data_IF_261210706583
#
_entry.id   IF_261210706583
#
_cell.length_a   1.000
_cell.length_b   1.000
_cell.length_c   1.000
_cell.angle_alpha   90.00
_cell.angle_beta   90.00
_cell.angle_gamma   90.00
#
_symmetry.space_group_name_H-M   'P 1'
#
loop_
_entity.id
_entity.type
_entity.pdbx_description
1 polymer ?
#
# COMPACT_ATOMS: atom_id res chain seq x y z
N UNK A 1 10.87 -10.55 -41.08
CA UNK A 1 10.78 -10.45 -39.45
C UNK A 1 9.88 -11.15 -38.79
N UNK A 2 10.50 -12.24 -37.41
CA UNK A 2 9.48 -12.61 -36.88
C UNK A 2 9.63 -11.57 -35.50
N UNK A 3 8.30 -11.11 -34.95
CA UNK A 3 7.55 -10.61 -33.87
C UNK A 3 7.61 -11.84 -32.71
N UNK A 4 7.59 -11.56 -31.73
CA UNK A 4 6.93 -12.44 -30.77
C UNK A 4 6.57 -11.63 -29.72
N UNK A 5 5.85 -11.59 -28.91
CA UNK A 5 5.33 -10.94 -27.63
C UNK A 5 5.62 -11.97 -26.57
N UNK A 6 6.20 -10.76 -25.53
CA UNK A 6 6.97 -11.05 -24.38
C UNK A 6 6.13 -10.56 -23.33
N UNK A 7 5.17 -11.52 -22.36
CA UNK A 7 4.71 -11.13 -21.15
C UNK A 7 5.74 -11.25 -19.71
N UNK A 8 5.88 -10.21 -19.15
CA UNK A 8 6.66 -10.88 -17.52
C UNK A 8 5.67 -10.11 -16.46
N UNK A 9 6.00 -10.83 -15.03
CA UNK A 9 5.70 -9.69 -13.86
C UNK A 9 6.93 -9.81 -12.94
N UNK A 10 7.25 -8.52 -12.74
CA UNK A 10 8.09 -8.01 -11.49
C UNK A 10 7.45 -8.08 -10.39
N UNK A 11 7.77 -8.35 -9.31
CA UNK A 11 7.96 -8.42 -8.18
C UNK A 11 9.01 -7.83 -7.20
N UNK A 12 8.81 -6.47 -6.64
CA UNK A 12 9.51 -6.09 -5.33
C UNK A 12 9.89 -7.05 -4.15
N UNK A 13 11.00 -7.14 -3.70
CA UNK A 13 11.38 -7.80 -2.34
C UNK A 13 12.32 -7.41 -1.82
N UNK A 14 12.12 -7.49 -0.60
CA UNK A 14 13.22 -6.83 0.13
C UNK A 14 13.96 -8.01 0.71
N UNK A 15 15.36 -7.21 0.17
CA UNK A 15 16.83 -7.84 0.37
C UNK A 15 17.65 -7.25 1.03
N UNK A 16 18.52 -8.35 1.90
CA UNK A 16 19.51 -7.29 2.80
C UNK A 16 20.87 -6.72 1.93
N UNK A 17 21.46 -5.60 1.95
CA UNK A 17 22.38 -4.69 1.51
C UNK A 17 23.77 -4.87 2.15
N UNK A 18 24.05 -5.66 3.04
CA UNK A 18 24.93 -5.98 3.82
C UNK A 18 26.00 -7.30 3.29
N UNK A 19 26.68 -7.50 3.29
CA UNK A 19 27.23 -8.61 3.31
C UNK A 19 27.74 -9.58 4.71
N UNK A 20 27.06 -10.76 4.41
CA UNK A 20 27.37 -11.80 5.33
C UNK A 20 28.51 -11.49 6.34
N UNK A 21 28.59 -11.49 7.77
CA UNK A 21 29.42 -12.07 8.17
C UNK A 21 30.92 -10.72 8.16
N UNK A 22 30.45 -9.70 7.85
CA UNK A 22 31.29 -8.44 7.36
C UNK A 22 30.28 -7.57 7.95
N UNK A 23 31.52 -6.73 8.72
CA UNK A 23 30.54 -5.28 9.30
C UNK A 23 30.17 -4.36 8.15
N UNK A 24 28.48 -3.83 8.17
CA UNK A 24 27.84 -3.84 9.71
C UNK A 24 27.51 -5.13 10.16
N UNK A 25 27.42 -6.22 9.13
CA UNK A 25 26.78 -7.52 9.61
C UNK A 25 27.63 -7.96 10.44
N UNK A 26 27.21 -8.78 12.00
CA UNK A 26 27.74 -9.24 13.17
C UNK A 26 27.28 -10.74 12.99
N UNK A 27 26.82 -11.40 12.21
CA UNK A 27 26.49 -12.88 11.97
C UNK A 27 27.81 -13.31 11.93
N UNK A 28 27.61 -14.46 12.33
CA UNK A 28 29.14 -15.17 12.54
C UNK A 28 28.88 -16.45 11.54
N UNK A 29 29.57 -16.86 10.55
CA UNK A 29 29.50 -18.01 9.51
C UNK A 29 29.61 -18.91 10.40
N UNK A 30 28.94 -19.77 10.53
CA UNK A 30 28.43 -21.34 11.10
C UNK A 30 27.81 -21.00 12.26
N UNK A 31 27.64 -19.99 12.93
CA UNK A 31 27.45 -19.92 14.67
C UNK A 31 26.18 -20.74 14.87
N UNK A 32 24.83 -20.81 14.28
CA UNK A 32 23.82 -21.04 14.38
C UNK A 32 23.38 -21.94 13.38
N UNK A 33 22.10 -22.61 13.70
CA UNK A 33 21.65 -23.68 13.25
C UNK A 33 20.80 -22.45 11.70
N UNK A 34 21.17 -21.57 11.73
CA UNK A 34 19.72 -20.32 10.81
C UNK A 34 20.92 -20.20 9.65
N UNK A 35 20.64 -20.38 8.08
CA UNK A 35 20.90 -19.60 7.31
C UNK A 35 20.32 -18.45 6.90
N UNK A 36 21.71 -17.50 6.79
CA UNK A 36 21.16 -15.81 6.03
C UNK A 36 21.16 -16.24 4.69
N UNK A 37 19.60 -15.94 4.43
CA UNK A 37 19.20 -15.87 2.88
C UNK A 37 18.93 -14.37 2.42
N UNK A 38 19.65 -12.82 2.78
CA UNK A 38 19.67 -11.81 3.02
C UNK A 38 17.83 -11.17 3.08
N UNK A 39 17.50 -11.88 3.54
CA UNK A 39 15.98 -11.55 4.11
C UNK A 39 15.85 -11.42 5.57
N UNK A 40 14.89 -10.13 5.75
CA UNK A 40 14.69 -9.99 7.10
C UNK A 40 14.45 -11.15 7.93
N UNK A 41 13.33 -11.79 7.43
CA UNK A 41 12.85 -13.34 8.13
C UNK A 41 14.13 -14.29 8.88
N UNK A 42 15.25 -14.42 7.88
CA UNK A 42 16.38 -15.05 7.73
C UNK A 42 17.46 -14.56 8.58
N UNK A 43 17.35 -12.90 8.91
CA UNK A 43 18.52 -12.34 9.12
C UNK A 43 18.95 -12.86 10.62
N UNK A 44 20.25 -12.98 10.91
CA UNK A 44 20.43 -13.65 12.41
C UNK A 44 20.99 -11.93 12.63
N UNK A 45 21.38 -11.19 12.44
CA UNK A 45 21.44 -9.25 12.78
C UNK A 45 20.48 -8.76 12.28
N UNK A 46 19.17 -8.85 12.73
CA UNK A 46 18.00 -7.83 12.66
C UNK A 46 18.42 -6.29 12.66
N UNK A 47 19.09 -6.02 13.85
CA UNK A 47 19.70 -4.49 14.07
C UNK A 47 20.48 -4.07 12.87
N UNK A 48 21.48 -4.56 12.59
CA UNK A 48 21.66 -4.23 11.45
C UNK A 48 21.58 -4.85 9.79
N UNK A 49 19.83 -4.55 9.94
CA UNK A 49 19.35 -5.32 8.40
C UNK A 49 19.83 -3.77 7.87
N UNK A 50 20.11 -4.08 6.95
CA UNK A 50 20.12 -2.20 5.92
C UNK A 50 18.78 -3.18 4.52
N UNK A 51 18.14 -2.53 4.20
CA UNK A 51 17.35 -2.84 3.35
C UNK A 51 17.40 -2.36 1.88
N UNK A 52 17.19 -3.36 0.69
CA UNK A 52 17.54 -2.90 -0.65
C UNK A 52 15.99 -3.40 -0.86
N UNK A 53 15.89 -2.84 -2.08
CA UNK A 53 14.79 -3.40 -2.84
C UNK A 53 15.54 -4.49 -4.38
N UNK A 54 15.17 -5.64 -4.05
CA UNK A 54 15.84 -6.48 -5.48
C UNK A 54 14.66 -6.53 -6.26
N UNK A 55 14.39 -6.60 -7.73
CA UNK A 55 13.20 -6.89 -8.32
C UNK A 55 13.23 -8.13 -9.10
N UNK A 56 12.32 -8.93 -8.69
CA UNK A 56 12.29 -10.69 -9.29
C UNK A 56 11.67 -10.84 -10.55
N UNK A 57 11.85 -10.94 -11.69
CA UNK A 57 11.13 -11.21 -13.15
C UNK A 57 10.11 -12.36 -13.03
N UNK A 58 9.33 -12.75 -13.16
CA UNK A 58 8.73 -14.23 -14.28
C UNK A 58 8.06 -13.84 -15.10
N UNK A 59 8.72 -14.50 -16.45
CA UNK A 59 8.52 -14.55 -17.64
C UNK A 59 8.06 -15.34 -18.75
N UNK A 60 7.45 -15.37 -19.52
CA UNK A 60 6.98 -16.50 -20.29
C UNK A 60 7.71 -16.51 -21.53
N UNK A 61 9.23 -16.08 -21.46
CA UNK A 61 9.51 -16.21 -22.23
C UNK A 61 11.29 -16.27 -22.04
N UNK A 62 12.29 -16.83 -22.33
CA UNK A 62 13.91 -17.12 -21.58
C UNK A 62 14.32 -16.08 -22.40
N UNK A 63 14.40 -15.61 -23.85
CA UNK A 63 14.68 -14.57 -24.26
C UNK A 63 15.10 -13.26 -24.07
N UNK A 64 14.40 -12.70 -22.84
CA UNK A 64 14.40 -11.28 -22.20
C UNK A 64 15.62 -11.17 -21.89
N UNK A 65 16.19 -10.38 -22.33
CA UNK A 65 17.44 -9.45 -22.33
C UNK A 65 17.46 -8.89 -20.46
N UNK A 66 18.40 -9.41 -19.68
CA UNK A 66 18.20 -9.40 -18.02
C UNK A 66 19.51 -8.45 -18.11
N UNK A 67 19.13 -7.31 -17.41
CA UNK A 67 20.10 -6.29 -16.79
C UNK A 67 20.57 -7.13 -15.40
N UNK A 68 22.56 -7.09 -15.58
CA UNK A 68 22.61 -8.15 -14.34
C UNK A 68 22.50 -7.84 -12.99
N UNK A 69 21.36 -6.84 -12.79
CA UNK A 69 20.92 -7.10 -11.36
C UNK A 69 19.76 -8.07 -11.01
N UNK A 70 18.97 -7.89 -12.27
CA UNK A 70 17.76 -8.41 -12.40
C UNK A 70 17.75 -10.40 -12.27
N UNK A 71 16.74 -10.96 -11.61
CA UNK A 71 16.75 -12.50 -11.67
C UNK A 71 14.97 -12.89 -12.39
N UNK A 72 15.46 -13.24 -13.55
CA UNK A 72 14.16 -14.01 -14.41
C UNK A 72 13.91 -15.06 -14.14
N UNK A 73 12.78 -15.45 -14.44
CA UNK A 73 12.25 -16.89 -14.33
C UNK A 73 11.27 -17.13 -14.97
N UNK A 74 11.75 -18.25 -16.49
CA UNK A 74 10.69 -18.44 -17.13
C UNK A 74 9.11 -19.53 -16.60
N UNK A 75 9.10 -18.98 -15.53
CA UNK A 75 7.54 -19.39 -15.32
C UNK A 75 6.20 -18.97 -14.97
N UNK A 76 6.30 -18.36 -16.03
CA UNK A 76 5.08 -17.36 -16.22
C UNK A 76 4.05 -18.08 -16.78
N UNK A 77 2.54 -18.83 -16.70
CA UNK A 77 2.18 -18.77 -17.77
C UNK A 77 1.42 -18.24 -18.74
N UNK A 78 -0.12 -17.71 -17.59
CA UNK A 78 -0.48 -16.27 -18.07
C UNK A 78 -0.73 -15.23 -17.44
N UNK A 79 -0.96 -14.01 -17.64
CA UNK A 79 -1.89 -13.02 -16.78
C UNK A 79 -3.38 -12.74 -16.85
N UNK A 80 -4.71 -12.51 -16.41
CA UNK A 80 -5.38 -12.33 -16.60
C UNK A 80 -5.92 -10.94 -15.73
N UNK A 81 -6.31 -10.31 -16.48
CA UNK A 81 -6.46 -8.91 -16.21
C UNK A 81 -7.88 -8.32 -16.64
N UNK A 82 -8.43 -6.94 -15.17
CA UNK A 82 -9.56 -6.58 -15.11
C UNK A 82 -9.33 -5.31 -14.70
N UNK A 83 -9.97 -4.49 -15.63
CA UNK A 83 -9.63 -3.05 -15.35
C UNK A 83 -10.33 -1.81 -14.44
N UNK A 84 -9.59 -0.99 -14.33
CA UNK A 84 -10.75 -0.29 -13.47
C UNK A 84 -11.85 0.41 -14.24
N UNK A 85 -13.03 0.48 -13.06
CA UNK A 85 -14.07 1.10 -13.52
C UNK A 85 -14.27 2.37 -12.73
N UNK A 86 -14.39 3.79 -13.10
CA UNK A 86 -14.47 4.72 -12.93
C UNK A 86 -15.86 4.91 -11.97
N UNK A 87 -15.99 5.34 -11.33
CA UNK A 87 -17.67 5.40 -10.41
C UNK A 87 -17.92 7.04 -10.54
N UNK A 88 -18.09 7.78 -11.71
CA UNK A 88 -18.40 9.25 -12.07
C UNK A 88 -19.11 9.75 -11.64
N UNK A 89 -20.42 9.46 -11.34
CA UNK A 89 -21.79 9.60 -10.57
C UNK A 89 -21.39 9.71 -9.25
N UNK A 90 -20.73 8.83 -9.00
CA UNK A 90 -20.55 8.57 -7.39
C UNK A 90 -22.31 8.01 -6.70
N UNK A 91 -23.03 7.65 -7.15
CA UNK A 91 -24.40 7.39 -7.01
C UNK A 91 -24.63 5.65 -6.68
N UNK A 92 -23.45 5.02 -7.45
CA UNK A 92 -23.50 3.74 -7.66
C UNK A 92 -22.91 3.26 -6.29
N UNK A 93 -23.78 2.93 -5.43
CA UNK A 93 -23.29 2.23 -4.22
C UNK A 93 -22.45 0.59 -4.39
N UNK A 94 -22.67 0.31 -5.40
CA UNK A 94 -21.91 -1.12 -5.39
C UNK A 94 -20.70 -0.83 -6.38
N UNK A 95 -20.24 0.32 -6.52
CA UNK A 95 -18.74 1.01 -7.15
C UNK A 95 -18.09 1.69 -5.84
N UNK A 96 -18.73 1.97 -4.56
CA UNK A 96 -18.63 2.88 -3.69
C UNK A 96 -17.73 4.20 -4.12
N UNK A 97 -16.94 4.71 -3.79
CA UNK A 97 -16.32 6.09 -3.79
C UNK A 97 -15.68 5.86 -4.67
N UNK A 98 -14.74 5.25 -4.71
CA UNK A 98 -13.35 4.77 -5.87
C UNK A 98 -13.60 4.08 -6.82
N UNK A 99 -14.41 3.56 -7.50
CA UNK A 99 -15.10 2.76 -8.11
C UNK A 99 -14.64 1.11 -7.99
N UNK A 100 -14.47 0.54 -9.16
CA UNK A 100 -14.48 -0.80 -9.11
C UNK A 100 -12.49 -0.96 -9.80
N UNK A 101 -11.69 -1.34 -8.55
CA UNK A 101 -10.23 -1.71 -8.24
C UNK A 101 -9.84 -2.06 -9.56
N UNK A 102 -8.90 -1.97 -10.32
CA UNK A 102 -8.19 -2.48 -11.41
C UNK A 102 -7.82 -4.20 -10.45
N UNK A 103 -7.42 -5.61 -11.12
CA UNK A 103 -6.82 -6.26 -10.39
C UNK A 103 -6.31 -7.32 -11.70
N UNK A 104 -5.44 -8.05 -10.92
CA UNK A 104 -4.69 -8.81 -11.84
C UNK A 104 -4.65 -10.31 -11.12
N UNK A 105 -4.17 -11.46 -12.11
CA UNK A 105 -4.03 -12.98 -11.55
C UNK A 105 -2.83 -13.58 -12.46
N UNK A 106 -2.10 -13.58 -12.20
CA UNK A 106 -1.18 -14.24 -12.70
C UNK A 106 -0.79 -15.87 -12.42
N UNK A 107 -0.82 -16.26 -13.35
CA UNK A 107 -0.98 -18.00 -12.82
C UNK A 107 0.80 -18.54 -13.22
N UNK A 108 1.41 -18.92 -12.20
CA UNK A 108 2.92 -19.03 -12.74
C UNK A 108 3.08 -21.07 -12.43
N UNK A 109 3.96 -21.38 -12.83
CA UNK A 109 4.26 -22.86 -12.80
C UNK A 109 5.80 -22.84 -12.01
N UNK A 110 5.86 -23.49 -10.94
CA UNK A 110 6.88 -24.24 -9.85
C UNK A 110 7.37 -24.65 -10.04
N UNK A 111 9.22 -24.51 -9.69
CA UNK A 111 10.35 -25.69 -10.24
C UNK A 111 11.12 -25.77 -9.15
N UNK A 112 12.16 -26.68 -9.66
CA UNK A 112 12.96 -27.12 -8.08
C UNK A 112 13.61 -25.73 -8.27
N UNK A 113 14.61 -25.25 -7.34
CA UNK A 113 15.42 -24.37 -7.31
C UNK A 113 16.45 -24.76 -6.54
N UNK A 114 17.62 -23.86 -6.89
CA UNK A 114 19.00 -23.92 -6.71
C UNK A 114 19.31 -23.06 -5.59
N UNK A 115 18.64 -22.05 -5.13
CA UNK A 115 18.83 -20.91 -4.65
C UNK A 115 19.98 -19.87 -5.02
N UNK A 116 20.51 -20.20 -6.14
CA UNK A 116 21.79 -19.54 -7.09
C UNK A 116 21.77 -17.83 -7.25
N UNK A 117 20.24 -17.59 -7.76
CA UNK A 117 20.02 -16.21 -7.46
C UNK A 117 19.82 -15.24 -6.38
N UNK A 118 18.71 -16.09 -5.67
CA UNK A 118 18.45 -15.51 -4.14
C UNK A 118 19.66 -15.36 -2.99
N UNK A 119 20.52 -16.74 -3.13
CA UNK A 119 21.49 -16.48 -2.20
C UNK A 119 22.64 -16.18 -3.17
N UNK A 120 23.12 -15.18 -2.13
CA UNK A 120 24.93 -14.89 -2.95
C UNK A 120 25.63 -15.79 -2.22
N UNK A 121 25.31 -16.19 -1.33
CA UNK A 121 26.43 -17.17 -0.67
C UNK A 121 26.25 -18.42 -0.64
N UNK A 122 25.46 -18.53 -1.66
CA UNK A 122 25.27 -20.35 -2.21
C UNK A 122 26.61 -21.52 -1.89
N UNK A 123 27.59 -20.74 -2.64
CA UNK A 123 28.75 -21.58 -2.56
C UNK A 123 29.50 -22.00 -1.24
N UNK A 124 29.41 -21.00 0.01
CA UNK A 124 30.18 -20.76 1.08
C UNK A 124 29.03 -21.48 1.60
N UNK A 125 27.96 -21.95 1.47
CA UNK A 125 26.83 -22.35 2.55
C UNK A 125 26.98 -23.82 1.91
N UNK A 126 26.98 -24.25 0.54
CA UNK A 126 26.95 -25.61 0.57
C UNK A 126 28.80 -26.15 0.60
N UNK A 127 29.94 -25.71 0.66
CA UNK A 127 31.11 -26.00 1.17
C UNK A 127 31.48 -26.18 2.28
N UNK A 128 30.34 -26.43 3.35
CA UNK A 128 30.66 -26.67 4.51
C UNK A 128 30.63 -25.99 5.93
N UNK A 129 30.58 -24.67 5.94
CA UNK A 129 30.51 -23.60 6.19
C UNK A 129 29.03 -23.64 7.59
N UNK A 130 28.25 -24.42 6.78
CA UNK A 130 27.02 -23.96 7.27
C UNK A 130 26.01 -25.61 7.15
N UNK A 131 27.53 -26.74 7.46
CA UNK A 131 27.01 -28.10 7.85
C UNK A 131 26.10 -28.28 9.42
N UNK A 132 24.91 -28.93 9.11
CA UNK A 132 23.59 -29.07 10.23
C UNK A 132 24.16 -30.60 10.68
N UNK A 133 23.88 -31.37 11.51
CA UNK A 133 23.30 -32.83 12.39
C UNK A 133 23.31 -33.52 10.82
N UNK A 134 22.06 -32.98 9.64
CA UNK A 134 21.66 -33.17 8.95
C UNK A 134 22.17 -33.67 7.77
N UNK A 135 23.44 -33.47 8.02
CA UNK A 135 24.81 -33.49 6.33
C UNK A 135 24.84 -32.32 5.88
N UNK A 136 25.34 -32.37 4.17
CA UNK A 136 25.64 -31.26 3.65
C UNK A 136 24.46 -30.77 2.76
N UNK A 137 24.47 -29.09 3.41
CA UNK A 137 23.02 -28.61 2.63
C UNK A 137 22.93 -28.58 1.04
N UNK A 138 21.81 -29.55 0.61
CA UNK A 138 21.78 -29.73 -0.76
C UNK A 138 20.67 -28.72 -1.56
N UNK A 139 20.89 -27.63 -1.71
CA UNK A 139 19.54 -26.76 -2.79
C UNK A 139 18.55 -27.11 -2.96
N UNK A 140 18.44 -28.53 -4.13
CA UNK A 140 17.99 -29.07 -4.78
C UNK A 140 17.80 -29.71 -4.46
N UNK A 141 17.52 -30.61 -2.89
CA UNK A 141 16.63 -30.88 -2.30
C UNK A 141 15.66 -30.51 -1.32
N UNK A 142 15.75 -29.23 -1.49
CA UNK A 142 15.21 -28.45 -0.38
C UNK A 142 14.26 -27.52 -0.80
N UNK A 143 13.56 -27.97 -1.49
CA UNK A 143 12.01 -27.20 -2.30
C UNK A 143 12.61 -26.20 -3.72
N UNK A 144 11.49 -25.73 -3.74
CA UNK A 144 10.94 -25.01 -5.09
C UNK A 144 11.44 -23.15 -5.00
N UNK A 145 10.88 -22.98 -6.28
CA UNK A 145 11.35 -21.59 -6.50
C UNK A 145 10.45 -20.75 -5.50
N UNK A 146 9.03 -20.83 -5.53
CA UNK A 146 7.80 -19.94 -4.54
C UNK A 146 7.53 -20.81 -3.99
N UNK A 147 7.52 -22.11 -3.22
CA UNK A 147 8.06 -22.24 -1.77
C UNK A 147 8.98 -21.71 -0.78
N UNK A 148 10.04 -21.38 -1.64
CA UNK A 148 11.05 -20.79 -0.54
C UNK A 148 10.71 -19.62 -0.85
N UNK A 149 10.61 -18.73 -2.17
CA UNK A 149 9.81 -17.49 -1.96
C UNK A 149 8.80 -17.01 -0.97
N UNK A 150 7.91 -17.92 -0.43
CA UNK A 150 6.32 -17.55 0.29
C UNK A 150 7.18 -17.78 1.61
N UNK A 151 8.20 -18.62 2.17
CA UNK A 151 8.74 -19.11 3.00
C UNK A 151 9.95 -17.96 3.79
N UNK A 152 10.18 -17.37 2.87
CA UNK A 152 11.56 -16.14 3.05
C UNK A 152 10.77 -14.95 2.97
N UNK A 153 10.00 -14.53 2.15
CA UNK A 153 9.20 -13.22 2.07
C UNK A 153 7.59 -13.55 2.33
N UNK A 154 7.42 -13.44 3.45
CA UNK A 154 5.99 -13.82 4.38
C UNK A 154 5.15 -12.69 3.90
N UNK A 155 6.05 -11.18 4.05
CA UNK A 155 5.25 -9.42 3.91
C UNK A 155 5.38 -9.64 3.16
N UNK A 156 4.44 -10.02 2.16
CA UNK A 156 4.05 -9.52 0.48
C UNK A 156 3.48 -8.70 0.10
N UNK A 157 2.14 -8.61 1.31
CA UNK A 157 0.99 -8.18 1.07
C UNK A 157 1.55 -6.19 0.51
N UNK A 158 0.76 -5.50 0.01
CA UNK A 158 0.75 -4.29 -0.06
C UNK A 158 2.35 -4.04 -0.91
N UNK A 159 2.97 -5.17 -1.86
CA UNK A 159 4.44 -4.47 -1.96
C UNK A 159 4.44 -4.40 -3.47
N UNK A 160 5.06 -3.56 -4.07
CA UNK A 160 5.14 -3.08 -5.74
C UNK A 160 4.95 -4.55 -6.28
N UNK A 161 4.23 -4.30 -7.44
CA UNK A 161 4.49 -5.69 -8.70
C UNK A 161 4.13 -4.75 -9.95
N UNK A 162 4.70 -5.52 -11.01
CA UNK A 162 4.31 -4.50 -12.56
C UNK A 162 4.42 -5.78 -13.22
N UNK A 163 3.39 -5.55 -14.16
CA UNK A 163 3.19 -6.54 -15.67
C UNK A 163 4.15 -5.31 -16.54
N UNK A 164 4.11 -6.38 -17.39
CA UNK A 164 5.59 -5.41 -18.53
C UNK A 164 5.00 -6.49 -19.36
N UNK A 165 4.41 -5.83 -20.41
CA UNK A 165 4.25 -6.04 -21.93
C UNK A 165 5.16 -5.86 -22.90
N UNK A 166 6.22 -6.63 -23.56
CA UNK A 166 7.01 -6.36 -24.87
C UNK A 166 7.00 -6.93 -25.88
N UNK A 167 7.54 -6.72 -26.81
CA UNK A 167 8.37 -7.55 -28.26
C UNK A 167 9.52 -7.76 -28.25
N UNK A 168 10.09 -8.65 -29.36
CA UNK A 168 10.95 -9.14 -29.66
C UNK A 168 11.04 -9.36 -31.15
N UNK A 169 11.79 -8.35 -32.10
CA UNK A 169 11.50 -7.84 -32.96
C UNK A 169 13.21 -8.01 -33.72
N UNK A 170 13.65 -9.39 -34.40
CA UNK A 170 14.68 -9.64 -34.95
C UNK A 170 15.90 -9.92 -33.96
N UNK A 171 15.32 -10.14 -32.41
CA UNK A 171 16.23 -10.57 -31.61
C UNK A 171 16.65 -9.32 -30.47
N UNK A 172 15.57 -8.29 -31.01
CA UNK A 172 15.77 -6.74 -30.00
C UNK A 172 14.89 -7.01 -29.18
N UNK A 173 14.46 -7.43 -27.59
CA UNK A 173 13.75 -6.95 -26.96
C UNK A 173 13.27 -5.35 -27.04
N UNK A 174 11.70 -4.70 -26.66
CA UNK A 174 11.44 -3.66 -26.35
C UNK A 174 10.22 -3.42 -25.56
N UNK A 175 10.35 -2.56 -24.40
CA UNK A 175 9.18 -2.87 -23.73
C UNK A 175 7.89 -1.92 -24.04
N UNK A 176 6.63 -2.67 -24.82
CA UNK A 176 5.23 -1.57 -24.91
C UNK A 176 4.43 -1.43 -23.89
N UNK A 177 4.52 -1.59 -22.60
CA UNK A 177 3.93 -1.19 -21.59
C UNK A 177 3.76 -1.53 -20.70
N UNK A 178 4.44 -0.74 -19.45
CA UNK A 178 4.13 -0.79 -17.91
C UNK A 178 3.16 -0.63 -17.37
N UNK A 179 2.24 -1.57 -15.87
CA UNK A 179 1.00 -1.52 -15.43
C UNK A 179 1.34 -1.74 -13.72
N UNK A 180 1.37 -0.95 -13.55
CA UNK A 180 1.35 -0.86 -11.73
C UNK A 180 0.72 -1.59 -10.90
N UNK A 181 0.74 -2.11 -10.05
CA UNK A 181 -0.47 -2.83 -8.93
C UNK A 181 0.17 -3.02 -8.08
N UNK A 182 -0.01 -3.55 -6.58
CA UNK A 182 0.11 -4.48 -5.32
C UNK A 182 0.11 -5.58 -5.08
N UNK A 183 0.50 -6.59 -4.62
CA UNK A 183 0.70 -7.76 -4.51
C UNK A 183 -0.57 -7.50 -3.50
N UNK A 184 -1.29 -8.56 -3.35
CA UNK A 184 -2.18 -8.80 -2.36
C UNK A 184 -2.71 -10.45 -1.88
N UNK A 185 -2.35 -10.94 -3.16
CA UNK A 185 -2.17 -12.77 -2.11
C UNK A 185 -1.07 -13.35 -3.46
N UNK A 186 -0.46 -14.07 -2.39
CA UNK A 186 0.13 -15.22 -2.65
C UNK A 186 -0.31 -16.93 -2.54
N UNK A 187 -1.23 -17.40 -3.31
CA UNK A 187 -1.57 -19.02 -3.87
C UNK A 187 -0.83 -19.96 -4.03
N UNK A 188 -0.69 -20.83 -3.06
CA UNK A 188 0.05 -22.56 -3.34
C UNK A 188 1.68 -22.11 -3.04
N UNK A 189 2.26 -22.67 -3.64
CA UNK A 189 2.33 -23.95 -4.68
C UNK A 189 1.75 -24.93 -3.97
N UNK A 190 1.01 -25.54 -5.38
CA UNK A 190 -0.24 -26.92 -4.75
C UNK A 190 0.59 -27.89 -5.25
N UNK A 191 -0.13 -29.03 -4.90
CA UNK A 191 0.66 -30.43 -5.42
C UNK A 191 1.06 -30.67 -7.30
N UNK A 192 0.47 -29.96 -8.07
CA UNK A 192 0.46 -29.35 -9.51
C UNK A 192 1.92 -28.58 -9.78
N UNK A 193 2.20 -28.09 -8.70
CA UNK A 193 3.38 -27.00 -9.23
C UNK A 193 2.52 -25.59 -9.38
N UNK A 194 1.28 -25.61 -8.92
CA UNK A 194 0.69 -24.43 -9.73
C UNK A 194 1.02 -23.21 -8.44
N UNK A 195 1.22 -21.99 -8.95
CA UNK A 195 1.66 -20.75 -8.35
C UNK A 195 0.69 -19.76 -8.77
N UNK A 196 -0.16 -18.73 -8.02
CA UNK A 196 -0.78 -17.77 -8.30
C UNK A 196 -0.28 -16.47 -7.58
N UNK A 197 -0.41 -15.23 -8.41
CA UNK A 197 0.02 -13.90 -7.67
C UNK A 197 -1.22 -13.21 -8.11
N UNK A 198 -1.76 -12.59 -7.28
CA UNK A 198 -2.89 -12.01 -7.08
C UNK A 198 -2.46 -10.34 -7.19
N UNK A 199 -3.01 -9.54 -7.43
CA UNK A 199 -2.55 -8.15 -7.46
C UNK A 199 -4.03 -7.01 -7.56
N UNK A 200 -3.97 -6.34 -7.25
CA UNK A 200 -4.52 -5.14 -7.36
C UNK A 200 -3.72 -3.92 -7.34
N UNK A 201 -4.71 -2.28 -7.84
CA UNK A 201 -4.54 -1.27 -7.96
C UNK A 201 -4.04 -0.78 -6.72
N UNK A 202 -3.00 0.87 -6.45
CA UNK A 202 -2.96 0.90 -5.04
C UNK A 202 -3.91 1.62 -3.95
N UNK A 203 -5.22 2.10 -5.05
CA UNK A 203 -6.37 2.51 -3.86
C UNK A 203 -7.21 1.23 -3.45
N UNK A 204 -6.75 0.53 -3.29
CA UNK A 204 -7.15 -0.94 -2.95
C UNK A 204 -6.56 -0.61 -0.96
N UNK A 205 -5.55 -0.39 -1.38
CA UNK A 205 -5.12 0.38 0.56
C UNK A 205 -6.21 1.06 1.02
N UNK A 206 -6.70 2.10 0.11
CA UNK A 206 -8.14 2.52 1.33
C UNK A 206 -9.58 1.96 0.78
N UNK A 207 -9.32 0.58 0.34
CA UNK A 207 -10.79 -0.40 0.42
C UNK A 207 -10.51 -1.01 1.78
N UNK A 208 -9.24 -1.27 2.85
CA UNK A 208 -9.19 -1.95 3.55
C UNK A 208 -9.98 -1.83 5.04
N UNK A 209 -10.39 -2.14 5.53
CA UNK A 209 -11.90 -1.83 6.82
C UNK A 209 -11.04 -1.17 7.83
N UNK A 210 -9.69 -1.51 8.08
CA UNK A 210 -8.82 -1.06 9.21
C UNK A 210 -8.58 1.00 9.06
N UNK A 211 -8.71 0.55 7.81
CA UNK A 211 -8.84 2.40 7.24
C UNK A 211 -9.65 3.21 7.52
N UNK A 212 -9.51 3.88 8.06
CA UNK A 212 -10.69 4.68 8.72
C UNK A 212 -9.91 6.29 8.45
N UNK A 213 -11.02 7.25 8.80
CA UNK A 213 -10.45 8.45 9.45
C UNK A 213 -11.83 9.23 10.32
N UNK A 214 -11.39 9.63 11.27
CA UNK A 214 -9.94 9.55 11.93
C UNK A 214 -9.78 8.25 12.39
N UNK A 215 -8.60 8.20 13.13
CA UNK A 215 -7.68 6.80 13.34
C UNK A 215 -8.74 6.74 14.59
N UNK A 216 -8.69 5.30 14.81
CA UNK A 216 -9.06 5.19 16.28
C UNK A 216 -7.99 5.61 17.50
N UNK A 217 -8.61 6.19 18.33
CA UNK A 217 -8.08 6.80 19.65
C UNK A 217 -8.33 5.65 20.59
N UNK A 218 -7.22 5.71 21.71
CA UNK A 218 -6.86 4.61 22.75
C UNK A 218 -7.42 4.99 23.80
N UNK A 219 -7.29 6.55 23.83
CA UNK A 219 -7.63 6.79 25.28
C UNK A 219 -8.96 6.65 25.49
N UNK A 220 -8.92 7.07 27.25
CA UNK A 220 -10.19 7.43 27.77
C UNK A 220 -10.13 8.06 28.89
N UNK A 221 -11.25 9.13 29.11
CA UNK A 221 -11.06 9.22 30.50
C UNK A 221 -10.91 8.90 31.37
N UNK A 222 -10.02 9.70 32.97
CA UNK A 222 -9.34 8.78 33.89
C UNK A 222 -10.48 9.41 34.84
N UNK A 223 -11.00 10.33 34.98
CA UNK A 223 -11.99 10.81 35.64
C UNK A 223 -13.04 11.52 35.16
N UNK A 224 -14.65 11.59 35.77
CA UNK A 224 -15.55 12.44 35.42
C UNK A 224 -15.34 13.84 35.21
N UNK A 225 -15.68 14.70 33.90
CA UNK A 225 -15.74 15.72 34.08
C UNK A 225 -17.36 16.89 33.37
N UNK A 226 -17.02 17.98 34.23
CA UNK A 226 -18.45 18.48 34.44
C UNK A 226 -18.38 18.91 32.75
N UNK A 227 -19.54 19.73 32.72
CA UNK A 227 -19.50 20.64 31.26
C UNK A 227 -19.13 21.86 31.33
N UNK A 228 -18.44 22.04 32.47
CA UNK A 228 -17.59 23.23 32.57
C UNK A 228 -15.85 23.06 32.99
N UNK A 229 -15.81 21.71 33.30
CA UNK A 229 -14.33 21.72 33.49
C UNK A 229 -13.37 22.30 32.03
N UNK A 230 -12.19 22.24 32.42
CA UNK A 230 -11.38 23.19 31.11
C UNK A 230 -10.20 21.94 31.44
N UNK A 231 -10.46 20.71 31.93
CA UNK A 231 -9.30 19.65 31.65
C UNK A 231 -9.83 18.32 31.34
N UNK A 232 -9.30 17.30 30.91
CA UNK A 232 -9.13 16.14 31.25
C UNK A 232 -8.03 15.17 31.08
N UNK A 233 -8.02 14.22 31.92
CA UNK A 233 -6.62 13.10 31.44
C UNK A 233 -6.97 12.20 31.19
N UNK A 234 -6.45 11.81 30.68
CA UNK A 234 -6.09 10.78 29.56
C UNK A 234 -5.84 9.45 30.44
N UNK A 235 -6.83 7.84 30.13
CA UNK A 235 -5.72 6.82 30.52
C UNK A 235 -5.79 5.81 29.52
N UNK A 236 -5.14 5.06 29.48
CA UNK A 236 -4.06 4.64 30.23
C UNK A 236 -2.90 5.51 30.34
N UNK A 237 -2.06 5.59 30.95
CA UNK A 237 -1.06 6.33 31.29
C UNK A 237 0.74 6.31 29.74
N UNK A 238 0.54 7.34 29.94
CA UNK A 238 1.11 7.19 28.36
C UNK A 238 1.00 7.79 26.83
N UNK A 239 -0.47 7.02 27.32
CA UNK A 239 -1.53 7.20 25.91
C UNK A 239 -1.48 8.40 25.47
N UNK A 240 -1.41 9.64 25.74
CA UNK A 240 -1.32 11.15 25.20
C UNK A 240 -0.16 11.18 24.17
N UNK A 241 0.51 10.61 24.46
CA UNK A 241 1.49 10.45 23.05
C UNK A 241 0.68 10.21 21.82
N UNK A 242 0.04 9.56 21.59
CA UNK A 242 -1.09 8.66 20.45
C UNK A 242 -1.93 9.87 19.74
N UNK A 243 -2.13 11.13 21.06
CA UNK A 243 -2.94 12.28 20.12
C UNK A 243 -1.80 12.81 19.72
N UNK A 244 -2.21 14.21 18.68
CA UNK A 244 -1.61 15.17 18.11
C UNK A 244 -1.85 16.39 19.70
N UNK A 245 -0.84 17.09 19.53
CA UNK A 245 -0.44 18.16 20.57
C UNK A 245 -1.29 19.47 20.75
N UNK A 246 -2.57 19.34 19.31
CA UNK A 246 -3.97 20.55 19.44
C UNK A 246 -4.70 19.65 18.43
N UNK A 247 -5.67 20.10 19.05
CA UNK A 247 -6.56 19.95 18.07
C UNK A 247 -7.90 19.54 18.18
N UNK A 248 -8.91 18.67 17.74
CA UNK A 248 -10.44 18.22 17.89
C UNK A 248 -10.26 16.95 18.87
N UNK A 249 -11.41 16.73 19.52
CA UNK A 249 -11.45 15.65 20.07
C UNK A 249 -13.17 15.70 20.24
N UNK A 250 -13.65 14.27 19.99
CA UNK A 250 -15.43 14.26 20.60
C UNK A 250 -14.92 13.31 21.94
N UNK A 251 -16.30 13.64 22.50
CA UNK A 251 -16.12 12.70 23.85
C UNK A 251 -18.11 12.49 23.73
N UNK A 252 -18.85 11.97 23.18
CA UNK A 252 -19.74 11.16 23.03
C UNK A 252 -19.91 11.96 22.00
N UNK A 253 -21.32 12.75 21.98
CA UNK A 253 -21.84 14.14 21.48
C UNK A 253 -20.89 15.21 21.18
N UNK A 254 -20.43 15.72 21.91
CA UNK A 254 -19.62 17.02 22.19
C UNK A 254 -18.37 16.98 21.91
N UNK A 255 -18.12 18.02 20.70
CA UNK A 255 -16.59 18.50 19.78
C UNK A 255 -15.90 19.01 20.67
N UNK A 256 -14.52 19.10 21.54
CA UNK A 256 -13.82 20.12 22.31
C UNK A 256 -12.19 20.51 21.49
N UNK A 257 -12.29 21.28 21.47
CA UNK A 257 -11.23 21.83 21.15
C UNK A 257 -10.21 21.95 22.53
N UNK A 258 -9.07 21.21 21.94
CA UNK A 258 -7.82 20.91 22.77
C UNK A 258 -6.65 21.33 22.75
N UNK A 259 -5.70 21.61 24.03
CA UNK A 259 -4.13 21.25 23.58
C UNK A 259 -3.45 20.11 24.60
N UNK A 260 -2.84 19.45 24.26
CA UNK A 260 -2.25 18.89 25.10
C UNK A 260 -0.80 18.56 25.96
N UNK A 261 -0.62 18.25 26.74
CA UNK A 261 0.61 18.27 27.57
C UNK A 261 0.66 16.85 28.41
N UNK A 262 1.29 16.11 27.81
CA UNK A 262 1.71 14.59 29.01
C UNK A 262 0.81 13.77 28.08
N UNK A 263 -0.61 13.29 29.60
CA UNK A 263 -1.72 12.72 29.17
C UNK A 263 -2.92 13.54 29.50
N UNK A 264 -2.34 14.94 30.03
CA UNK A 264 -3.64 16.10 30.39
C UNK A 264 -3.97 16.94 28.27
N UNK A 265 -5.33 17.04 28.52
CA UNK A 265 -5.94 17.84 27.81
C UNK A 265 -6.29 19.34 28.17
N UNK A 266 -6.27 20.38 27.80
CA UNK A 266 -6.94 21.48 28.51
C UNK A 266 -7.82 21.38 27.30
N UNK A 267 -8.99 21.90 27.83
CA UNK A 267 -10.14 22.03 27.39
C UNK A 267 -10.71 23.89 26.20
N UNK A 268 -9.81 23.85 25.45
CA UNK A 268 -10.23 25.14 25.17
C UNK A 268 -11.12 25.69 24.56
N UNK A 269 -11.70 24.78 24.15
CA UNK A 269 -13.65 25.02 23.73
C UNK A 269 -14.40 24.18 23.99
N UNK A 270 -15.22 24.33 25.03
CA UNK A 270 -16.41 23.11 24.95
C UNK A 270 -17.97 23.49 24.00
N UNK A 271 -18.34 22.11 23.48
CA UNK A 271 -19.45 22.30 22.93
C UNK A 271 -19.37 22.80 21.98
N UNK A 272 -18.05 22.94 20.69
CA UNK A 272 -18.52 23.42 19.62
C UNK A 272 -18.78 23.09 18.55
N UNK A 273 -19.29 24.09 17.33
CA UNK A 273 -19.41 23.49 16.58
C UNK A 273 -20.74 22.91 16.05
N UNK A 274 -21.77 24.07 16.76
CA UNK A 274 -22.92 23.44 16.79
C UNK A 274 -23.07 22.30 18.09
N UNK A 275 -22.36 21.88 18.92
CA UNK A 275 -22.84 20.74 19.80
C UNK A 275 -22.63 21.52 21.09
N UNK A 276 -23.04 20.94 21.89
CA UNK A 276 -23.67 21.38 23.45
C UNK A 276 -22.08 20.91 24.75
N UNK A 277 -21.68 21.77 25.29
CA UNK A 277 -20.82 20.99 26.51
C UNK A 277 -21.73 20.35 27.42
N UNK A 278 -21.28 19.45 27.59
CA UNK A 278 -21.58 17.64 28.32
C UNK A 278 -21.13 17.52 29.41
N UNK A 279 -21.52 16.60 30.33
CA UNK A 279 -20.84 15.55 31.34
C UNK A 279 -20.36 14.40 31.21
N UNK A 280 -19.16 14.17 31.17
CA UNK A 280 -18.61 12.89 31.15
C UNK A 280 -18.38 12.06 31.84
N UNK A 281 -18.50 10.75 31.93
CA UNK A 281 -18.21 9.96 33.06
C UNK A 281 -17.04 9.11 32.69
N UNK A 282 -15.76 8.79 33.75
CA UNK A 282 -14.73 8.14 33.57
C UNK A 282 -14.79 6.65 32.92
N UNK A 283 -13.87 6.90 31.84
CA UNK A 283 -13.68 5.75 30.99
C UNK A 283 -14.67 5.90 29.40
N UNK A 284 -15.03 7.18 29.53
CA UNK A 284 -16.08 7.43 28.33
C UNK A 284 -15.09 7.65 27.29
N UNK A 285 -14.84 7.43 25.95
CA UNK A 285 -13.93 7.16 24.53
C UNK A 285 -13.71 8.62 24.37
N UNK A 286 -12.22 9.16 24.38
CA UNK A 286 -11.53 10.76 23.65
C UNK A 286 -11.51 10.28 22.38
N UNK A 287 -11.91 10.45 21.60
CA UNK A 287 -11.41 10.18 20.25
C UNK A 287 -11.29 11.60 18.91
N UNK A 288 -10.27 11.47 18.96
CA UNK A 288 -9.69 12.50 18.29
C UNK A 288 -10.29 12.34 16.39
N UNK A 289 -10.53 13.87 16.08
CA UNK A 289 -11.65 14.25 15.01
C UNK A 289 -10.72 14.22 13.80
N UNK A 290 -11.29 14.18 12.76
CA UNK A 290 -10.83 14.80 11.22
C UNK A 290 -11.47 15.81 10.54
N UNK A 291 -10.79 16.55 11.41
CA UNK A 291 -11.72 18.23 10.71
C UNK A 291 -11.04 18.53 9.64
N UNK A 292 -11.95 19.51 8.67
CA UNK A 292 -11.82 19.67 7.57
C UNK A 292 -12.87 21.22 7.67
N UNK A 293 -12.07 22.29 7.32
CA UNK A 293 -12.17 23.85 7.31
C UNK A 293 -11.93 24.59 6.05
N UNK A 294 -12.65 24.66 5.08
CA UNK A 294 -12.32 25.55 4.21
C UNK A 294 -11.57 24.93 2.99
N UNK A 295 -10.91 23.89 3.33
CA UNK A 295 -10.06 23.23 2.40
C UNK A 295 -10.76 22.89 1.23
N UNK A 296 -9.55 22.84 -0.32
CA UNK A 296 -10.24 22.69 -0.94
C UNK A 296 -10.25 20.86 -1.34
N UNK A 297 -11.59 20.43 -2.16
CA UNK A 297 -11.61 18.88 -2.32
C UNK A 297 -10.26 18.10 -2.87
N UNK A 298 -9.50 18.58 -3.71
CA UNK A 298 -8.08 17.70 -3.66
C UNK A 298 -7.28 18.07 -2.47
N UNK A 299 -7.09 18.53 -1.84
CA UNK A 299 -6.47 18.68 -0.27
C UNK A 299 -7.15 17.82 1.01
N UNK A 300 -8.03 17.21 0.76
CA UNK A 300 -9.21 16.76 1.47
C UNK A 300 -8.78 15.52 1.16
N UNK A 301 -8.74 14.81 -0.47
CA UNK A 301 -8.75 13.74 -0.88
C UNK A 301 -7.29 12.89 -0.85
N UNK A 302 -6.45 14.53 -0.40
CA UNK A 302 -5.29 13.86 -0.54
C UNK A 302 -4.59 13.58 1.22
N UNK A 303 -5.24 13.97 1.65
CA UNK A 303 -4.94 13.85 3.65
C UNK A 303 -5.70 12.39 3.73
N UNK A 304 -7.52 12.19 3.37
CA UNK A 304 -7.70 10.74 3.52
C UNK A 304 -6.93 9.57 2.73
N UNK A 305 -6.11 10.01 1.51
CA UNK A 305 -5.65 9.38 0.55
C UNK A 305 -4.08 8.64 1.42
N UNK A 306 -3.12 10.02 1.72
CA UNK A 306 -1.79 9.55 2.13
C UNK A 306 -1.49 9.85 3.94
N UNK A 307 -2.55 10.32 4.59
CA UNK A 307 -2.43 10.43 5.74
C UNK A 307 -2.64 9.20 6.58
N UNK A 308 -4.06 9.11 6.30
CA UNK A 308 -4.74 8.14 6.70
C UNK A 308 -5.01 6.66 5.78
N UNK A 309 -4.94 6.49 4.65
CA UNK A 309 -4.78 5.10 3.94
C UNK A 309 -3.47 4.85 3.33
N UNK A 310 -2.38 5.59 3.53
CA UNK A 310 -0.75 5.37 3.82
C UNK A 310 -0.59 5.11 2.17
N UNK A 311 -1.10 5.81 1.46
CA UNK A 311 -0.61 5.86 -0.08
C UNK A 311 0.56 6.84 0.18
N UNK A 312 1.55 6.35 -0.84
CA UNK A 312 2.99 6.91 -1.19
C UNK A 312 2.26 8.90 -1.70
N UNK A 313 3.04 9.73 -1.33
CA UNK A 313 2.73 10.81 -2.02
C UNK A 313 3.37 11.30 -3.26
N UNK A 314 4.30 10.26 -3.67
CA UNK A 314 4.51 10.45 -5.08
C UNK A 314 3.74 9.94 -5.54
N UNK A 315 3.18 9.21 -5.70
CA UNK A 315 1.97 9.16 -6.29
C UNK A 315 0.54 9.71 -6.61
N UNK A 316 0.48 11.14 -5.77
CA UNK A 316 -0.08 11.78 -6.03
C UNK A 316 -0.19 13.54 -6.91
N UNK A 317 -0.36 13.45 -8.28
CA UNK A 317 0.12 14.66 -8.92
C UNK A 317 -0.27 15.74 -8.46
N UNK A 318 0.21 16.63 -7.43
CA UNK A 318 -0.57 17.74 -6.90
C UNK A 318 -0.73 19.14 -7.74
N UNK A 319 0.32 19.37 -8.62
CA UNK A 319 0.26 20.15 -9.78
C UNK A 319 -0.66 19.82 -10.86
N UNK A 320 -1.18 18.61 -10.50
CA UNK A 320 -2.36 18.39 -12.06
C UNK A 320 -3.86 18.58 -11.13
N UNK A 321 -3.65 18.14 -10.21
CA UNK A 321 -4.85 17.59 -9.34
C UNK A 321 -5.39 19.89 -8.67
N UNK A 322 -4.28 20.24 -8.47
CA UNK A 322 -4.63 21.87 -8.22
C UNK A 322 -5.40 22.83 -9.72
N UNK A 323 -4.47 22.53 -10.60
CA UNK A 323 -5.10 23.12 -11.82
C UNK A 323 -6.04 22.59 -12.29
N UNK A 324 -6.96 21.50 -12.04
CA UNK A 324 -8.26 20.62 -12.49
C UNK A 324 -9.13 21.61 -11.36
N UNK A 325 -8.83 21.52 -10.06
CA UNK A 325 -9.82 21.76 -9.06
C UNK A 325 -9.67 23.67 -9.31
N UNK A 326 -8.71 24.50 -9.43
CA UNK A 326 -8.60 25.69 -9.83
C UNK A 326 -9.58 26.22 -10.91
N UNK A 327 -9.55 25.08 -11.78
CA UNK A 327 -10.04 25.62 -13.10
C UNK A 327 -11.96 25.35 -13.07
N UNK A 328 -11.92 24.23 -12.42
CA UNK A 328 -13.19 23.73 -12.35
C UNK A 328 -14.28 23.39 -11.36
N UNK A 329 -13.20 23.67 -9.50
CA UNK A 329 -13.95 23.66 -8.13
C UNK A 329 -13.14 24.34 -7.44
N UNK A 330 -13.10 25.80 -7.96
CA UNK A 330 -12.50 26.54 -7.60
C UNK A 330 -12.97 26.95 -5.93
N UNK A 331 -14.43 26.99 -6.10
CA UNK A 331 -15.49 27.36 -5.23
C UNK A 331 -15.96 26.63 -4.16
N UNK A 332 -15.34 25.03 -4.43
CA UNK A 332 -15.73 24.07 -3.49
C UNK A 332 -14.96 23.53 -2.16
N UNK A 333 -15.40 24.20 -1.25
CA UNK A 333 -14.55 23.76 -0.27
C UNK A 333 -15.26 23.35 0.63
N UNK A 334 -14.60 22.38 1.58
CA UNK A 334 -15.35 21.42 2.48
C UNK A 334 -15.11 21.81 3.80
N UNK A 335 -16.12 21.77 4.86
CA UNK A 335 -16.44 22.32 6.35
C UNK A 335 -17.14 20.70 6.84
N UNK A 336 -16.51 19.88 7.54
CA UNK A 336 -16.74 18.88 8.04
C UNK A 336 -16.05 18.56 9.30
N UNK A 337 -16.65 17.89 10.31
CA UNK A 337 -15.98 17.29 11.17
C UNK A 337 -16.35 15.86 11.88
N UNK A 338 -15.72 14.75 11.19
CA UNK A 338 -15.77 13.38 11.28
C UNK A 338 -15.40 13.13 12.62
N UNK A 339 -16.02 12.78 13.43
CA UNK A 339 -16.45 12.47 15.14
C UNK A 339 -15.80 10.85 15.42
N UNK A 340 -16.21 9.86 14.33
CA UNK A 340 -16.47 8.52 14.91
C UNK A 340 -15.51 7.80 13.56
N UNK A 341 -14.57 7.28 13.55
CA UNK A 341 -13.55 6.02 12.72
C UNK A 341 -14.68 5.93 11.58
N UNK A 342 -14.75 6.15 10.33
CA UNK A 342 -15.36 5.98 9.17
C UNK A 342 -14.66 5.76 8.25
N UNK A 343 -14.78 4.94 7.22
CA UNK A 343 -13.69 3.96 5.94
C UNK A 343 -13.66 5.24 5.27
N UNK A 344 -12.08 5.07 4.92
CA UNK A 344 -11.83 6.01 3.79
C UNK A 344 -12.12 6.30 2.56
N UNK A 345 -12.39 5.37 1.85
CA UNK A 345 -13.41 4.58 1.14
C UNK A 345 -14.51 4.95 0.67
N UNK A 346 -15.48 5.57 1.97
CA UNK A 346 -16.89 5.72 1.87
C UNK A 346 -17.19 7.26 2.49
N UNK A 347 -16.02 7.76 3.01
CA UNK A 347 -15.88 9.43 2.87
C UNK A 347 -14.85 9.84 1.63
N UNK A 348 -14.21 9.14 0.99
CA UNK A 348 -14.17 9.76 -0.76
C UNK A 348 -15.26 9.34 -1.50
N UNK A 349 -16.56 8.34 -1.57
CA UNK A 349 -17.37 8.13 -1.71
C UNK A 349 -18.57 9.61 -1.39
N UNK A 350 -18.78 10.30 -0.38
CA UNK A 350 -19.59 11.35 -0.38
C UNK A 350 -18.56 12.92 -0.59
N UNK A 351 -16.87 12.42 -1.22
CA UNK A 351 -16.83 13.61 -2.41
C UNK A 351 -17.08 13.72 -3.32
N UNK A 352 -17.32 12.16 -3.57
CA UNK A 352 -17.32 11.78 -5.36
C UNK A 352 -18.73 12.36 -5.85
N UNK A 353 -19.85 12.31 -4.74
CA UNK A 353 -20.81 12.77 -4.60
C UNK A 353 -20.78 14.05 -5.04
N UNK A 354 -19.84 15.03 -5.20
CA UNK A 354 -19.79 16.27 -4.93
C UNK A 354 -19.43 16.89 -6.22
N UNK A 355 -19.36 15.34 -7.25
CA UNK A 355 -18.91 15.35 -8.78
C UNK A 355 -17.34 15.19 -8.83
N UNK A 356 -16.73 14.90 -8.19
CA UNK A 356 -15.44 14.55 -8.04
C UNK A 356 -15.09 13.26 -8.47
N UNK A 357 -14.21 12.68 -9.39
CA UNK A 357 -13.68 11.47 -9.98
C UNK A 357 -12.52 11.10 -9.47
N UNK A 358 -12.34 9.90 -9.22
CA UNK A 358 -11.00 9.41 -8.73
C UNK A 358 -10.80 8.32 -9.21
N UNK A 359 -9.21 8.02 -9.76
CA UNK A 359 -8.68 6.57 -10.02
C UNK A 359 -7.06 6.57 -9.99
N UNK A 360 -6.98 5.06 -10.34
CA UNK A 360 -5.81 5.13 -10.72
C UNK A 360 -5.10 4.85 -11.59
N UNK A 361 -4.18 5.37 -12.41
CA UNK A 361 -3.45 5.64 -13.95
C UNK A 361 -2.52 4.61 -13.71
N UNK A 362 -2.41 3.28 -13.88
CA UNK A 362 -1.45 1.88 -13.56
C UNK A 362 -0.60 2.18 -14.52
N UNK A 363 -0.73 3.15 -15.84
CA UNK A 363 0.78 3.58 -16.97
C UNK A 363 1.35 4.89 -16.12
N UNK A 364 0.43 5.52 -15.71
CA UNK A 364 1.62 6.81 -15.62
C UNK A 364 1.87 6.62 -14.05
N UNK A 365 1.28 5.72 -13.35
CA UNK A 365 1.94 5.35 -11.99
C UNK A 365 1.13 6.53 -11.22
N UNK A 366 0.30 7.17 -11.24
CA UNK A 366 -0.47 8.09 -10.45
C UNK A 366 -1.70 8.09 -9.97
N UNK A 367 -2.44 8.64 -8.93
CA UNK A 367 -3.73 8.63 -8.30
C UNK A 367 -3.98 9.91 -9.64
N UNK A 368 -5.28 9.46 -10.35
CA UNK A 368 -5.97 10.82 -11.50
C UNK A 368 -7.29 11.51 -10.38
N UNK A 369 -7.18 12.71 -10.49
CA UNK A 369 -8.71 13.08 -10.25
C UNK A 369 -8.95 14.10 -11.53
N UNK A 370 -10.68 14.23 -11.27
CA UNK A 370 -10.89 15.13 -12.03
C UNK A 370 -12.62 15.76 -11.78
N UNK A 371 -12.61 16.86 -12.03
CA UNK A 371 -14.07 17.08 -11.86
C UNK A 371 -14.86 17.16 -13.12
N UNK A 372 -16.07 16.30 -12.95
CA UNK A 372 -17.70 15.91 -13.63
C UNK A 372 -17.83 17.76 -14.37
N UNK A 373 -17.24 17.46 -15.12
CA UNK A 373 -17.58 19.10 -16.16
C UNK A 373 -18.51 18.61 -17.84
N UNK A 374 -18.63 19.43 -18.41
CA UNK A 374 -19.34 18.97 -19.83
C UNK A 374 -17.56 19.01 -20.93
N UNK A 375 -17.72 18.27 -22.02
CA UNK A 375 -16.03 18.41 -22.82
C UNK A 375 -15.88 19.85 -23.02
N UNK A 376 -14.96 20.15 -22.92
CA UNK A 376 -14.35 20.98 -23.42
C UNK A 376 -13.36 20.78 -24.70
N UNK A 377 -13.71 21.62 -25.69
CA UNK A 377 -12.67 21.79 -27.15
C UNK A 377 -13.73 21.03 -28.09
N UNK A 378 -13.16 20.87 -29.34
CA UNK A 378 -13.40 20.07 -30.41
C UNK A 378 -13.60 18.65 -30.26
N UNK A 379 -13.10 18.36 -29.01
CA UNK A 379 -12.34 16.43 -29.18
C UNK A 379 -13.70 16.11 -28.50
N UNK A 380 -15.14 16.07 -28.95
CA UNK A 380 -15.90 15.16 -28.79
C UNK A 380 -16.17 13.71 -29.86
N UNK A 381 -15.42 12.63 -29.59
CA UNK A 381 -15.40 11.67 -30.58
C UNK A 381 -16.54 11.23 -30.44
N UNK A 382 -17.55 11.47 -31.85
CA UNK A 382 -18.90 11.09 -31.64
C UNK A 382 -18.27 8.99 -32.08
N UNK A 383 -18.95 8.52 -30.83
CA UNK A 383 -18.76 7.04 -31.02
C UNK A 383 -19.12 6.72 -32.03
N UNK A 384 -19.56 6.56 -33.62
CA UNK A 384 -20.36 5.89 -34.30
C UNK A 384 -20.61 3.90 -34.04
N UNK A 385 -21.57 3.49 -34.54
CA UNK A 385 -21.49 2.18 -34.46
C UNK A 385 -20.48 1.16 -35.21
N UNK A 386 -19.73 1.84 -35.99
CA UNK A 386 -18.95 1.45 -37.03
C UNK A 386 -17.70 1.81 -36.33
N UNK A 387 -16.84 2.05 -34.97
CA UNK A 387 -15.99 2.42 -34.41
C UNK A 387 -15.88 1.00 -33.29
#
# INVERSE_FOLDING_TARGET
MSTEYVQSLEIDIDYCANTYGSSPCTAALGASNHKCFNTFKTCQDTANFIKEVKVVTFSNNTKIPIASSTINFPLLKSITSRSTAVNITGANERMKGLGVRASITAFLEDAPYNDSFFDKYNSERISGAAQTDEGPYDPFARGTVFAKLKSRWPFYAGRPMRVVDGVIVDGVYSITSTRHYIITDFEGPDQSGKFVIKGKDILDLADDKRVVAPKFSEGVLLNDISDTDTTATLTPLGVGSTYSSSGWVSIGSELIAFTRVGDVLTLVSRGSRETDPETHEALDTIQETFSVRGDRVDVVVKRLLVEEAGIDASFIPDAKWTAECDKWASTLFLNTDIMKPTGVNSLIGEVALLGVSIWWDDKLQEVGLKVNRPPVGDAVHNINDSD
#
